data_IF_453734474664
#
_entry.id   IF_453734474664
#
_cell.length_a   1.000
_cell.length_b   1.000
_cell.length_c   1.000
_cell.angle_alpha   90.00
_cell.angle_beta   90.00
_cell.angle_gamma   90.00
#
_symmetry.space_group_name_H-M   'P 1'
#
loop_
_entity.id
_entity.type
_entity.pdbx_description
1 polymer ?
#
# COMPACT_ATOMS: atom_id res chain seq x y z
N UNK A 1 -20.00 -27.17 18.45
CA UNK A 1 -19.53 -26.00 17.67
C UNK A 1 -20.34 -25.57 17.20
N UNK A 2 -20.19 -23.87 16.99
CA UNK A 2 -21.09 -22.83 16.73
C UNK A 2 -20.97 -22.47 15.52
N UNK A 3 -21.27 -22.66 14.19
CA UNK A 3 -21.30 -22.53 12.93
C UNK A 3 -20.49 -20.72 12.56
N UNK A 4 -21.42 -19.95 13.79
CA UNK A 4 -20.98 -18.67 13.61
C UNK A 4 -19.20 -18.47 13.95
N UNK A 5 -18.92 -19.37 15.15
CA UNK A 5 -17.61 -19.20 14.96
C UNK A 5 -16.80 -19.73 13.69
N UNK A 6 -16.63 -21.35 13.18
CA UNK A 6 -16.15 -21.40 12.11
C UNK A 6 -16.65 -20.57 10.65
N UNK A 7 -17.67 -19.39 10.72
CA UNK A 7 -17.30 -18.39 10.00
C UNK A 7 -16.73 -17.86 10.20
N UNK A 8 -16.20 -16.63 11.06
CA UNK A 8 -15.68 -16.04 11.66
C UNK A 8 -13.91 -16.73 11.29
N UNK A 9 -13.75 -17.56 11.35
CA UNK A 9 -12.19 -18.39 11.97
C UNK A 9 -12.36 -18.62 9.79
N UNK A 10 -12.89 -18.87 9.21
CA UNK A 10 -12.63 -18.82 7.36
C UNK A 10 -12.70 -17.42 6.75
N UNK A 11 -13.46 -16.66 7.23
CA UNK A 11 -13.18 -15.17 7.08
C UNK A 11 -12.15 -14.28 7.32
N UNK A 12 -11.15 -14.52 8.80
CA UNK A 12 -10.91 -14.16 9.30
C UNK A 12 -9.23 -14.95 8.31
N UNK A 13 -8.97 -16.39 8.07
CA UNK A 13 -8.18 -16.61 7.09
C UNK A 13 -8.09 -15.99 6.07
N UNK A 14 -9.19 -15.81 5.33
CA UNK A 14 -9.49 -15.22 4.03
C UNK A 14 -8.75 -13.68 4.09
N UNK A 15 -8.72 -13.13 4.98
CA UNK A 15 -8.63 -11.62 5.21
C UNK A 15 -7.02 -11.75 5.34
N UNK A 16 -6.27 -12.78 6.26
CA UNK A 16 -4.87 -12.72 6.34
C UNK A 16 -4.50 -13.14 5.16
N UNK A 17 -4.98 -14.00 4.20
CA UNK A 17 -4.53 -14.34 2.92
C UNK A 17 -4.59 -12.81 1.82
N UNK A 18 -5.58 -11.83 2.35
CA UNK A 18 -5.56 -10.66 1.36
C UNK A 18 -4.42 -10.17 1.73
N UNK A 19 -4.45 -9.86 3.25
CA UNK A 19 -3.07 -8.61 3.41
C UNK A 19 -2.12 -9.10 3.09
N UNK A 20 -1.61 -10.35 2.92
CA UNK A 20 -0.32 -11.00 2.74
C UNK A 20 -0.16 -10.66 1.09
N UNK A 21 -0.89 -10.85 0.22
CA UNK A 21 -0.91 -10.81 -1.11
C UNK A 21 -0.50 -8.82 -1.05
N UNK A 22 -1.63 -8.15 -0.62
CA UNK A 22 -1.36 -6.62 -0.65
C UNK A 22 0.39 -6.00 -0.50
N UNK A 23 0.74 -6.80 1.02
CA UNK A 23 2.18 -6.77 1.90
C UNK A 23 3.10 -6.61 0.57
N UNK A 24 2.77 -8.01 -0.11
CA UNK A 24 4.08 -8.63 -1.48
C UNK A 24 3.76 -7.42 -2.55
N UNK A 25 2.65 -7.41 -2.74
CA UNK A 25 2.09 -5.96 -4.16
C UNK A 25 3.16 -4.91 -3.72
N UNK A 26 2.72 -4.45 -2.42
CA UNK A 26 3.87 -2.83 -2.20
C UNK A 26 5.02 -3.19 -1.75
N UNK A 27 5.46 -4.39 -1.72
CA UNK A 27 7.33 -4.35 -1.65
C UNK A 27 7.72 -4.54 -2.76
N UNK A 28 6.86 -4.53 -4.20
CA UNK A 28 7.14 -4.96 -5.70
C UNK A 28 6.85 -3.03 -5.93
N UNK A 29 6.36 -2.31 -5.55
CA UNK A 29 6.66 -0.96 -5.90
C UNK A 29 7.28 -0.10 -5.27
N UNK A 30 7.56 1.37 -5.96
CA UNK A 30 8.98 1.70 -5.69
C UNK A 30 8.25 2.94 -4.63
N UNK A 31 8.77 2.89 -3.48
CA UNK A 31 8.68 3.89 -2.24
C UNK A 31 8.81 5.14 -2.35
N UNK A 32 8.30 6.35 -1.25
CA UNK A 32 8.64 7.80 -1.49
C UNK A 32 7.03 8.23 -2.12
N UNK A 33 6.84 9.58 -2.50
CA UNK A 33 6.43 10.29 -3.16
C UNK A 33 7.03 11.13 -4.30
N UNK A 34 6.16 10.97 -5.21
CA UNK A 34 6.57 11.89 -6.43
C UNK A 34 6.15 13.88 -6.13
N UNK A 35 7.03 14.51 -7.08
CA UNK A 35 6.70 15.69 -6.35
C UNK A 35 7.44 16.65 -8.16
N UNK A 36 6.94 17.50 -8.88
CA UNK A 36 7.21 18.30 -9.69
C UNK A 36 8.18 19.16 -9.79
N UNK A 37 8.77 19.51 -10.28
CA UNK A 37 10.37 21.00 -10.03
C UNK A 37 10.01 21.29 -11.76
N UNK A 38 10.14 22.95 -11.88
CA UNK A 38 10.03 23.55 -12.97
C UNK A 38 11.51 23.32 -13.05
N UNK A 39 12.31 23.74 -14.05
CA UNK A 39 13.36 24.12 -14.44
C UNK A 39 13.44 24.56 -15.93
N UNK A 40 13.53 26.16 -15.94
CA UNK A 40 14.05 26.58 -17.22
C UNK A 40 12.66 27.14 -17.71
N UNK A 41 11.13 27.03 -17.39
CA UNK A 41 9.54 26.74 -18.00
C UNK A 41 9.22 25.49 -17.80
N UNK A 42 10.22 24.41 -18.00
CA UNK A 42 9.47 22.60 -18.15
C UNK A 42 9.92 22.12 -17.26
N UNK A 43 8.51 21.18 -16.95
CA UNK A 43 7.95 20.41 -15.52
C UNK A 43 9.01 19.22 -15.64
N UNK A 44 9.52 19.11 -15.01
CA UNK A 44 9.80 17.57 -14.48
C UNK A 44 9.93 16.82 -13.51
N UNK A 45 9.83 15.38 -13.40
CA UNK A 45 9.43 14.30 -12.31
C UNK A 45 10.28 13.94 -11.28
N UNK A 46 10.43 14.41 -10.00
CA UNK A 46 11.15 13.38 -9.45
C UNK A 46 10.46 12.36 -8.28
N UNK A 47 11.16 11.98 -7.70
CA UNK A 47 10.83 10.74 -6.33
C UNK A 47 11.69 11.06 -5.31
N UNK A 48 10.83 11.67 -3.92
CA UNK A 48 11.79 11.65 -2.91
C UNK A 48 11.54 10.19 -2.20
N UNK A 49 12.13 9.50 -1.79
CA UNK A 49 12.23 8.17 -0.59
C UNK A 49 13.42 8.22 0.31
N UNK A 50 12.81 7.87 1.31
CA UNK A 50 14.45 7.56 2.92
C UNK A 50 15.19 6.61 2.54
N UNK A 51 16.22 6.78 2.59
CA UNK A 51 16.98 5.87 2.72
C UNK A 51 18.19 5.84 4.00
N UNK A 52 17.51 4.89 4.79
CA UNK A 52 18.26 5.11 5.88
C UNK A 52 17.41 6.90 6.58
N UNK A 53 18.60 6.94 7.46
CA UNK A 53 18.32 8.69 8.01
C UNK A 53 18.45 9.42 7.13
N UNK A 54 18.65 9.51 5.55
CA UNK A 54 18.44 9.94 4.57
C UNK A 54 17.86 10.33 3.56
N UNK A 55 16.93 11.37 3.33
CA UNK A 55 16.35 11.97 2.35
C UNK A 55 17.25 12.11 0.97
N UNK A 56 16.49 10.89 0.12
CA UNK A 56 17.17 11.17 -1.35
C UNK A 56 16.09 11.40 -2.28
N UNK A 57 16.76 12.18 -3.75
CA UNK A 57 15.85 12.66 -4.34
C UNK A 57 16.34 12.29 -5.83
N UNK A 58 15.47 11.46 -6.57
CA UNK A 58 15.56 10.74 -8.05
C UNK A 58 15.27 11.47 -8.87
N UNK A 59 15.50 11.85 -9.85
CA UNK A 59 15.22 12.18 -11.27
C UNK A 59 14.55 11.35 -12.19
N UNK A 60 13.07 11.39 -12.82
CA UNK A 60 12.71 10.20 -13.32
C UNK A 60 12.16 10.53 -14.80
N UNK A 61 12.00 11.82 -14.44
CA UNK A 61 12.32 12.27 -15.93
C UNK A 61 11.09 13.18 -16.81
N UNK A 62 11.25 13.89 -17.84
CA UNK A 62 10.10 14.99 -18.01
C UNK A 62 8.50 14.72 -17.52
N UNK A 63 8.09 15.96 -17.03
CA UNK A 63 6.67 15.45 -16.86
C UNK A 63 5.39 14.86 -17.62
N UNK A 64 6.05 15.00 -18.78
CA UNK A 64 5.15 14.53 -20.06
C UNK A 64 5.84 13.06 -20.36
N UNK A 65 6.81 12.70 -19.98
CA UNK A 65 7.67 11.03 -20.12
C UNK A 65 6.57 10.19 -20.12
N UNK A 66 7.00 8.90 -20.53
CA UNK A 66 6.30 7.81 -20.29
C UNK A 66 6.84 6.89 -19.21
N UNK A 67 8.01 7.19 -18.75
CA UNK A 67 8.63 7.14 -17.26
C UNK A 67 7.93 7.84 -15.99
N UNK A 68 7.81 9.22 -16.13
CA UNK A 68 7.03 9.99 -15.58
C UNK A 68 5.36 9.58 -15.34
N UNK A 69 4.63 9.22 -16.63
CA UNK A 69 3.12 8.62 -16.34
C UNK A 69 3.11 7.14 -15.91
N UNK A 70 4.66 6.23 -15.95
CA UNK A 70 4.30 5.15 -14.99
C UNK A 70 4.75 5.38 -13.66
N UNK A 71 5.35 6.01 -13.18
CA UNK A 71 5.56 6.85 -11.88
C UNK A 71 4.67 7.24 -11.01
N UNK A 72 3.65 7.92 -12.07
CA UNK A 72 2.08 8.44 -11.36
C UNK A 72 1.51 6.88 -11.14
N UNK A 73 1.39 6.26 -11.89
CA UNK A 73 0.58 5.02 -11.93
C UNK A 73 0.94 3.95 -11.05
N UNK A 74 2.25 3.85 -10.53
CA UNK A 74 2.61 2.84 -9.84
C UNK A 74 2.58 3.89 -8.50
N UNK A 75 2.98 4.55 -8.25
CA UNK A 75 2.25 5.79 -7.06
C UNK A 75 0.78 5.39 -6.39
N UNK A 76 -0.16 5.86 -7.28
CA UNK A 76 -1.56 5.94 -7.44
C UNK A 76 -1.67 4.29 -6.82
N UNK A 77 -1.65 3.52 -7.29
CA UNK A 77 -1.73 1.97 -7.14
C UNK A 77 -1.49 1.37 -6.07
N UNK A 78 -0.02 2.21 -5.63
CA UNK A 78 0.84 2.12 -3.99
C UNK A 78 0.14 2.63 -3.09
N UNK A 79 -0.62 3.89 -3.16
CA UNK A 79 -1.90 4.34 -2.23
C UNK A 79 -3.10 3.81 -2.46
N UNK A 80 -3.59 3.06 -3.23
CA UNK A 80 -4.87 2.22 -3.21
C UNK A 80 -4.43 0.82 -2.47
N UNK A 81 -3.16 0.53 -2.43
CA UNK A 81 -3.32 -0.96 -1.78
C UNK A 81 -2.97 -0.44 0.07
N UNK A 82 -2.39 0.72 -0.46
CA UNK A 82 -1.79 0.88 1.65
C UNK A 82 -3.37 1.45 2.14
N UNK A 83 -4.29 2.10 1.40
CA UNK A 83 -5.86 2.02 1.79
C UNK A 83 -6.20 0.69 2.07
N UNK A 84 -6.16 -0.33 1.06
CA UNK A 84 -7.44 -1.81 1.04
C UNK A 84 -6.76 -2.40 2.48
N UNK A 85 -5.37 -2.33 2.37
CA UNK A 85 -4.83 -2.72 3.86
C UNK A 85 -4.98 -2.41 5.07
N UNK A 86 -4.88 -0.78 5.24
CA UNK A 86 -5.54 -0.35 6.26
C UNK A 86 -7.15 -0.52 6.40
N UNK A 87 -8.25 -0.88 5.56
CA UNK A 87 -9.18 -1.24 5.91
C UNK A 87 -9.36 -2.71 6.69
N UNK A 88 -8.51 -3.58 5.63
CA UNK A 88 -8.31 -5.39 6.27
C UNK A 88 -7.90 -5.58 7.61
N UNK A 89 -7.21 -4.50 7.96
CA UNK A 89 -6.13 -4.77 9.11
C UNK A 89 -7.26 -4.63 10.28
N UNK A 90 -8.16 -3.19 10.00
CA UNK A 90 -9.31 -2.96 10.92
C UNK A 90 -10.22 -4.25 10.69
N UNK A 91 -10.67 -4.86 9.87
CA UNK A 91 -11.77 -5.78 9.90
C UNK A 91 -10.73 -7.26 10.47
N UNK A 92 -9.49 -7.40 10.03
CA UNK A 92 -9.19 -8.41 11.29
C UNK A 92 -9.34 -8.53 12.60
N UNK A 93 -8.74 -7.06 13.18
CA UNK A 93 -8.59 -6.55 14.23
C UNK A 93 -9.97 -7.05 15.09
N UNK A 94 -11.43 -6.47 14.32
CA UNK A 94 -12.33 -6.57 14.71
C UNK A 94 -13.18 -8.50 14.91
N UNK A 95 -12.89 -9.25 13.66
CA UNK A 95 -12.71 -10.48 13.89
C UNK A 95 -11.51 -11.18 14.74
N UNK A 96 -10.80 -10.90 15.03
CA UNK A 96 -9.96 -11.35 16.03
C UNK A 96 -10.42 -11.10 17.65
N UNK A 97 -11.00 -9.81 17.82
CA UNK A 97 -11.91 -9.58 19.16
C UNK A 97 -12.88 -10.49 19.03
N UNK A 98 -14.03 -10.37 17.85
CA UNK A 98 -15.45 -11.33 18.13
C UNK A 98 -14.85 -12.65 18.60
N UNK A 99 -13.81 -13.44 18.17
CA UNK A 99 -13.14 -14.70 18.04
C UNK A 99 -13.08 -15.10 19.72
N UNK A 100 -12.57 -13.70 20.01
CA UNK A 100 -12.04 -14.25 21.74
C UNK A 100 -13.29 -14.17 22.50
N UNK A 101 -14.79 -13.89 22.30
CA UNK A 101 -16.09 -14.62 22.87
C UNK A 101 -16.07 -16.21 22.57
N UNK A 102 -15.76 -16.44 21.52
CA UNK A 102 -15.87 -17.39 21.43
C UNK A 102 -15.05 -18.86 21.92
N UNK A 103 -13.56 -18.30 22.00
CA UNK A 103 -12.49 -19.24 22.15
C UNK A 103 -11.99 -19.13 23.62
N UNK A 104 -12.66 -18.46 24.87
CA UNK A 104 -12.19 -18.75 26.07
C UNK A 104 -12.74 -20.04 26.78
#
# INVERSE_FOLDING_TARGET
MSVLKEVLIEELDRIKKNIDSCESLLSSLPRGYLFEQTINGKPYCYRKHREGSMIVSEYIGASESDEAKKAHADYRERKRIESNLRIMRKEEDKLVKALRHYGS
#
